data_IF_409392068035
#
_entry.id   IF_409392068035
#
_cell.length_a   1.000
_cell.length_b   1.000
_cell.length_c   1.000
_cell.angle_alpha   90.00
_cell.angle_beta   90.00
_cell.angle_gamma   90.00
#
_symmetry.space_group_name_H-M   'P 1'
#
loop_
_entity.id
_entity.type
_entity.pdbx_description
1 polymer ?
#
# COMPACT_ATOMS: atom_id res chain seq x y z
N UNK A 1 8.39 -35.63 -24.52
CA UNK A 1 8.85 -35.68 -23.35
C UNK A 1 9.76 -34.81 -23.07
N UNK A 2 9.66 -33.77 -22.02
CA UNK A 2 10.74 -33.01 -21.71
C UNK A 2 10.32 -31.79 -20.95
N UNK A 3 8.94 -31.05 -20.88
CA UNK A 3 8.59 -29.70 -20.07
C UNK A 3 7.92 -29.91 -18.82
N UNK A 4 7.55 -31.04 -17.98
CA UNK A 4 7.68 -30.82 -17.06
C UNK A 4 7.90 -30.86 -15.70
N UNK A 5 9.53 -31.24 -16.02
CA UNK A 5 10.70 -30.91 -15.34
C UNK A 5 11.09 -29.76 -14.76
N UNK A 6 11.00 -28.62 -15.79
CA UNK A 6 11.56 -26.99 -15.42
C UNK A 6 10.45 -26.36 -15.12
N UNK A 7 8.93 -26.71 -15.09
CA UNK A 7 7.44 -26.23 -14.51
C UNK A 7 7.62 -26.77 -13.14
N UNK A 8 7.61 -28.27 -12.92
CA UNK A 8 7.99 -28.05 -11.25
C UNK A 8 9.32 -27.94 -10.30
N UNK A 9 10.46 -27.80 -11.11
CA UNK A 9 11.55 -26.65 -10.61
C UNK A 9 11.29 -25.62 -9.94
N UNK A 10 10.21 -24.75 -11.24
CA UNK A 10 10.25 -23.20 -10.63
C UNK A 10 8.92 -22.96 -9.39
N UNK A 11 8.07 -23.98 -9.16
CA UNK A 11 7.33 -24.01 -8.16
C UNK A 11 7.69 -24.24 -6.89
N UNK A 12 8.70 -25.38 -6.88
CA UNK A 12 9.44 -25.54 -5.54
C UNK A 12 10.95 -24.05 -5.03
N UNK A 13 11.18 -23.86 -6.38
CA UNK A 13 11.57 -22.49 -5.71
C UNK A 13 10.98 -21.42 -5.27
N UNK A 14 9.48 -21.66 -5.61
CA UNK A 14 8.44 -20.31 -4.97
C UNK A 14 8.31 -21.05 -3.67
N UNK A 15 8.45 -21.81 -2.89
CA UNK A 15 8.10 -22.19 -1.37
C UNK A 15 9.04 -22.17 -0.67
N UNK A 16 10.14 -21.58 -0.74
CA UNK A 16 11.07 -21.37 0.32
C UNK A 16 10.35 -20.12 1.25
N UNK A 17 10.12 -19.92 2.39
CA UNK A 17 9.34 -19.53 3.20
C UNK A 17 10.35 -18.44 3.23
N UNK A 18 9.84 -17.19 2.85
CA UNK A 18 10.37 -15.97 3.02
C UNK A 18 10.64 -15.07 4.49
N UNK A 19 12.39 -16.04 4.75
CA UNK A 19 12.62 -16.01 5.94
C UNK A 19 12.24 -14.87 6.31
N UNK A 20 11.05 -14.70 7.67
CA UNK A 20 10.34 -13.43 8.42
C UNK A 20 11.65 -12.54 9.06
N UNK A 21 12.12 -11.53 8.61
CA UNK A 21 12.93 -10.87 9.59
C UNK A 21 12.51 -11.01 10.90
N UNK A 22 13.41 -11.19 12.06
CA UNK A 22 12.64 -11.02 13.66
C UNK A 22 12.05 -9.72 13.65
N UNK A 23 11.87 -8.27 12.73
CA UNK A 23 11.09 -7.32 12.75
C UNK A 23 9.88 -7.38 12.32
N UNK A 24 9.42 -8.65 11.67
CA UNK A 24 8.06 -8.66 10.87
C UNK A 24 7.26 -9.52 11.71
N UNK A 25 7.93 -10.60 12.73
CA UNK A 25 7.15 -11.77 12.91
C UNK A 25 5.51 -11.49 13.49
N UNK A 26 5.57 -10.07 14.32
CA UNK A 26 4.60 -9.95 14.52
C UNK A 26 3.53 -8.61 13.80
N UNK A 27 3.83 -8.46 12.45
CA UNK A 27 3.44 -7.28 12.07
C UNK A 27 2.26 -7.14 11.70
N UNK A 28 1.64 -8.24 10.80
CA UNK A 28 0.29 -8.80 10.68
C UNK A 28 -0.55 -8.31 11.80
N UNK A 29 -0.53 -8.64 13.19
CA UNK A 29 -1.00 -8.42 14.27
C UNK A 29 -0.82 -6.79 14.69
N UNK A 30 0.18 -5.98 14.49
CA UNK A 30 0.44 -4.62 14.85
C UNK A 30 0.05 -3.65 13.55
N UNK A 31 -0.98 -4.13 12.32
CA UNK A 31 -1.37 -3.56 11.31
C UNK A 31 -2.23 -2.73 11.35
N UNK A 32 -3.38 -3.37 12.34
CA UNK A 32 -4.75 -2.50 12.60
C UNK A 32 -4.27 -1.37 13.96
N UNK A 33 -3.45 -2.00 14.48
CA UNK A 33 -3.13 -0.21 15.85
C UNK A 33 -1.87 0.25 14.44
N UNK A 34 -0.97 0.40 13.77
CA UNK A 34 -0.62 0.97 13.14
C UNK A 34 -1.50 2.38 11.45
N UNK A 35 -2.28 1.53 11.49
CA UNK A 35 -3.53 2.21 10.69
C UNK A 35 -4.22 2.91 11.56
N UNK A 36 -4.43 2.69 12.46
CA UNK A 36 -4.78 3.77 13.78
C UNK A 36 -4.35 4.43 13.86
N UNK A 37 -2.75 4.79 14.34
CA UNK A 37 -1.57 5.91 14.80
C UNK A 37 -1.66 6.38 13.49
N UNK A 38 -1.92 6.17 12.44
CA UNK A 38 -1.55 6.87 11.21
C UNK A 38 -3.18 8.12 11.21
N UNK A 39 -4.26 7.18 11.35
CA UNK A 39 -5.77 7.84 11.40
C UNK A 39 -5.65 9.27 11.92
N UNK A 40 -5.06 9.13 13.49
CA UNK A 40 -5.02 9.89 14.24
C UNK A 40 -3.90 10.90 14.20
N UNK A 41 -3.07 11.13 13.14
CA UNK A 41 -2.20 11.92 12.83
C UNK A 41 -2.65 12.68 11.49
N UNK A 42 -3.78 12.12 10.69
CA UNK A 42 -4.16 12.39 10.15
C UNK A 42 -5.06 13.61 10.32
N UNK A 43 -6.11 13.28 11.50
CA UNK A 43 -7.30 13.78 12.18
C UNK A 43 -6.51 15.41 12.66
N UNK A 44 -5.34 15.23 13.32
CA UNK A 44 -4.53 16.34 13.77
C UNK A 44 -4.36 17.39 12.31
N UNK A 45 -4.19 17.04 11.25
CA UNK A 45 -4.25 18.21 10.00
C UNK A 45 -5.40 18.29 9.32
N UNK A 46 -6.01 17.59 9.01
CA UNK A 46 -7.57 17.97 8.64
C UNK A 46 -8.45 18.77 8.24
N UNK A 47 -8.49 19.14 9.24
CA UNK A 47 -9.49 20.52 9.37
C UNK A 47 -8.66 21.62 8.26
N UNK A 48 -7.60 21.69 8.73
CA UNK A 48 -6.41 22.74 7.77
C UNK A 48 -6.76 22.42 6.26
N UNK A 49 -6.07 21.24 5.90
CA UNK A 49 -6.53 20.73 4.31
C UNK A 49 -7.19 20.65 3.74
N UNK A 50 -8.84 20.27 4.55
CA UNK A 50 -10.09 20.53 4.38
C UNK A 50 -10.22 22.10 3.69
N UNK A 51 -10.26 22.75 4.59
CA UNK A 51 -9.74 24.33 4.91
C UNK A 51 -9.57 25.19 3.92
N UNK A 52 -8.45 24.57 3.12
CA UNK A 52 -7.79 24.79 1.54
C UNK A 52 -8.22 24.77 0.38
N UNK A 53 -8.82 23.34 0.51
CA UNK A 53 -9.61 22.62 -0.95
C UNK A 53 -10.99 23.66 -1.04
N UNK A 54 -11.00 24.56 -1.91
CA UNK A 54 -11.70 24.99 -2.83
C UNK A 54 -12.69 24.04 -3.94
N UNK A 55 -12.36 23.38 -4.42
CA UNK A 55 -12.87 22.37 -5.36
C UNK A 55 -13.34 21.16 -5.08
N UNK A 56 -14.21 20.97 -3.73
CA UNK A 56 -15.42 19.87 -3.52
C UNK A 56 -16.10 18.58 -4.89
N UNK A 57 -16.30 19.59 -5.68
CA UNK A 57 -16.52 18.72 -6.87
C UNK A 57 -15.64 17.41 -7.76
N UNK A 58 -14.21 17.61 -7.60
CA UNK A 58 -13.64 16.53 -7.98
C UNK A 58 -13.34 15.93 -6.81
N UNK A 59 -12.94 14.66 -7.17
CA UNK A 59 -12.54 13.26 -6.29
C UNK A 59 -11.66 13.16 -7.10
N UNK A 60 -9.77 13.36 -6.24
CA UNK A 60 -9.08 13.03 -6.72
C UNK A 60 -8.72 11.56 -6.36
N UNK A 61 -9.07 10.22 -5.31
CA UNK A 61 -8.84 9.56 -5.10
C UNK A 61 -10.03 8.36 -5.58
N UNK A 62 -10.92 7.83 -6.65
CA UNK A 62 -12.08 7.44 -6.97
C UNK A 62 -11.96 6.13 -6.57
N UNK A 63 -13.09 5.55 -6.51
CA UNK A 63 -13.44 4.17 -6.43
C UNK A 63 -12.86 3.26 -7.54
N UNK A 64 -12.78 3.39 -8.78
CA UNK A 64 -11.50 3.02 -9.80
C UNK A 64 -10.06 2.23 -8.76
N UNK A 65 -9.50 3.61 -8.38
CA UNK A 65 -8.00 3.02 -7.79
C UNK A 65 -8.69 1.87 -6.64
N UNK A 66 -9.91 2.10 -5.76
CA UNK A 66 -9.99 0.82 -5.00
C UNK A 66 -10.23 -0.93 -5.60
N UNK A 67 -10.54 -0.69 -6.76
CA UNK A 67 -10.80 -1.53 -7.12
C UNK A 67 -9.67 -2.04 -8.06
N UNK A 68 -8.91 -1.05 -8.42
CA UNK A 68 -6.95 -2.15 -8.53
C UNK A 68 -6.23 -2.02 -8.04
N UNK A 69 -6.89 -1.50 -6.53
CA UNK A 69 -5.96 -1.87 -5.07
C UNK A 69 -5.80 -3.48 -4.83
N UNK A 70 -7.24 -3.74 -5.61
CA UNK A 70 -8.06 -5.00 -5.04
C UNK A 70 -7.55 -6.60 -5.68
N UNK A 71 -7.42 -5.81 -7.33
CA UNK A 71 -6.73 -6.62 -8.36
C UNK A 71 -5.52 -7.07 -8.40
N UNK A 72 -5.19 -7.81 -9.79
CA UNK A 72 -3.69 -8.10 -9.77
C UNK A 72 -2.10 -7.41 -9.50
N UNK A 73 -2.65 -5.91 -10.04
CA UNK A 73 -2.08 -5.32 -9.87
C UNK A 73 -2.08 -4.35 -8.35
N UNK A 74 -2.89 -4.69 -7.67
CA UNK A 74 -2.78 -4.00 -6.12
C UNK A 74 -1.53 -3.90 -5.66
N UNK A 75 -0.30 -4.75 -5.46
CA UNK A 75 0.85 -4.50 -4.79
C UNK A 75 1.50 -2.88 -5.43
N UNK A 76 1.58 -3.23 -6.55
CA UNK A 76 2.01 -2.31 -7.51
C UNK A 76 1.58 -0.69 -7.23
N UNK A 77 -0.05 -0.76 -7.60
CA UNK A 77 -0.79 -0.06 -7.40
C UNK A 77 -0.79 0.56 -5.82
N UNK A 78 -0.94 0.13 -4.56
CA UNK A 78 -0.21 0.87 -3.29
C UNK A 78 1.66 1.41 -3.13
N UNK A 79 2.09 0.39 -3.81
CA UNK A 79 3.03 1.17 -3.59
C UNK A 79 3.42 2.14 -4.87
N UNK A 80 3.10 2.60 -5.56
CA UNK A 80 3.11 3.67 -6.08
C UNK A 80 2.36 4.57 -5.40
N UNK A 81 1.24 4.61 -5.34
CA UNK A 81 0.34 5.43 -4.03
C UNK A 81 0.87 5.99 -3.27
N UNK A 82 1.79 4.98 -2.15
CA UNK A 82 2.48 5.54 -1.25
C UNK A 82 4.13 5.88 -1.44
N UNK A 83 4.18 5.86 -2.70
CA UNK A 83 5.75 6.79 -3.27
C UNK A 83 5.65 8.00 -3.66
N UNK A 84 4.05 7.97 -4.33
CA UNK A 84 3.85 9.38 -4.70
C UNK A 84 3.40 10.56 -3.39
N UNK A 85 2.91 10.08 -2.41
CA UNK A 85 2.36 10.67 -1.22
C UNK A 85 3.64 11.09 -0.68
N UNK A 86 4.29 10.14 -0.21
CA UNK A 86 6.15 10.58 0.35
C UNK A 86 7.11 11.12 -0.55
N UNK A 87 6.52 11.36 -1.61
CA UNK A 87 8.26 11.64 -2.38
C UNK A 87 7.25 12.82 -3.04
N UNK A 88 6.17 13.36 -3.52
CA UNK A 88 5.60 14.50 -3.69
C UNK A 88 4.61 15.49 -3.18
N UNK A 89 3.50 14.72 -2.26
CA UNK A 89 2.82 15.38 -1.41
C UNK A 89 2.86 16.19 -0.57
N UNK A 90 3.43 14.83 0.29
CA UNK A 90 4.05 15.35 2.24
C UNK A 90 5.05 16.36 1.72
N UNK A 91 5.90 16.45 1.07
CA UNK A 91 7.20 17.36 0.85
C UNK A 91 6.77 18.62 0.54
N UNK A 92 5.92 18.43 -0.55
CA UNK A 92 5.02 20.18 -1.04
C UNK A 92 3.99 20.80 -0.03
N UNK A 93 3.74 19.67 0.79
CA UNK A 93 2.76 20.31 1.76
C UNK A 93 3.17 20.55 3.14
N UNK A 94 4.44 20.79 3.66
CA UNK A 94 5.40 21.15 4.34
C UNK A 94 5.77 22.40 4.57
#
# INVERSE_FOLDING_TARGET
>A
RGTAVPILLLLLLGTAPARAQPSCLHFPELLPTKLKELRLKFEEIKDYFQSKDDDLSIQLLSSDLLEEIKGRLGCRSVSEMMGFYMEEVLPSAM
#
